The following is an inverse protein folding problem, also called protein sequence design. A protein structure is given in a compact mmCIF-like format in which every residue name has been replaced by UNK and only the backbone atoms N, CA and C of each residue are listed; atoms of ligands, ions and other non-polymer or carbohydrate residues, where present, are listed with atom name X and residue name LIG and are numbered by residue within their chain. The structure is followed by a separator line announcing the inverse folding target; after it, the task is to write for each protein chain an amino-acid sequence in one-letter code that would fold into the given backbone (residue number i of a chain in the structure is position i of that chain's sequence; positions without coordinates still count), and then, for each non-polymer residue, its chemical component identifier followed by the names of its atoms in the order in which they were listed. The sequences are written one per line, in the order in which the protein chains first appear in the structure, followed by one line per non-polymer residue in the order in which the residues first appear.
data_IF_752294761401
#
_entry.id   IF_752294761401
#
_cell.length_a   1.000
_cell.length_b   1.000
_cell.length_c   1.000
_cell.angle_alpha   90.00
_cell.angle_beta   90.00
_cell.angle_gamma   90.00
#
_symmetry.space_group_name_H-M   'P 1'
#
loop_
_entity.id
_entity.type
_entity.pdbx_description
1 polymer ?
#
# COMPACT_ATOMS: atom_id res chain seq x y z
N UNK A 1 47.42 5.45 -22.97
CA UNK A 1 47.40 4.04 -23.78
C UNK A 1 45.80 3.92 -23.88
N UNK A 2 45.07 3.92 -24.66
CA UNK A 2 43.71 4.59 -25.34
C UNK A 2 42.43 3.36 -24.54
N UNK A 3 41.74 4.76 -24.01
CA UNK A 3 39.91 4.65 -24.42
C UNK A 3 39.54 3.84 -24.75
N UNK A 4 38.97 2.84 -24.94
CA UNK A 4 37.80 2.12 -25.66
C UNK A 4 36.27 2.44 -25.33
N UNK A 5 35.73 3.25 -26.42
CA UNK A 5 34.15 3.20 -25.95
C UNK A 5 33.78 2.19 -26.10
N UNK A 6 32.48 2.13 -24.96
CA UNK A 6 31.03 1.14 -25.29
C UNK A 6 30.21 1.71 -26.54
N UNK A 7 30.44 2.17 -27.67
CA UNK A 7 29.34 2.31 -28.36
C UNK A 7 29.29 1.69 -30.21
N UNK A 8 29.74 0.58 -29.83
CA UNK A 8 29.87 0.13 -31.34
C UNK A 8 29.68 -1.67 -31.10
N UNK A 9 28.36 -1.89 -30.87
CA UNK A 9 27.75 -3.29 -31.07
C UNK A 9 26.39 -3.22 -31.37
N UNK A 10 26.27 -2.88 -32.69
CA UNK A 10 24.88 -3.70 -33.71
C UNK A 10 24.94 -2.80 -34.95
N UNK A 11 25.23 -3.93 -35.86
CA UNK A 11 24.94 -3.43 -37.25
C UNK A 11 25.70 -4.56 -37.65
N UNK A 12 24.91 -5.76 -37.89
CA UNK A 12 25.39 -7.02 -39.06
C UNK A 12 24.71 -7.88 -39.73
N UNK A 13 23.86 -8.62 -39.92
CA UNK A 13 23.27 -10.02 -40.44
C UNK A 13 21.82 -9.93 -40.58
N UNK A 14 21.39 -9.04 -41.47
CA UNK A 14 21.83 -9.74 -43.24
C UNK A 14 20.69 -10.86 -43.02
N UNK A 15 19.67 -10.62 -44.10
CA UNK A 15 18.80 -11.11 -45.21
C UNK A 15 19.31 -12.14 -45.94
N UNK A 16 18.11 -13.38 -45.92
CA UNK A 16 18.19 -14.20 -46.87
C UNK A 16 16.87 -14.52 -47.24
N UNK A 17 16.18 -14.51 -48.29
CA UNK A 17 14.79 -14.68 -49.07
C UNK A 17 14.66 -15.55 -49.70
N UNK A 18 13.42 -16.38 -50.23
CA UNK A 18 13.18 -17.16 -51.29
C UNK A 18 12.58 -18.56 -50.58
N UNK A 19 12.23 -19.34 -50.89
CA UNK A 19 11.01 -19.15 -51.91
C UNK A 19 9.94 -20.29 -52.29
N UNK A 20 8.84 -20.16 -52.98
CA UNK A 20 8.00 -21.28 -54.06
C UNK A 20 7.66 -22.32 -53.25
N UNK A 21 6.45 -22.75 -53.10
CA UNK A 21 5.45 -22.24 -54.65
C UNK A 21 4.64 -24.02 -55.27
N UNK A 22 3.39 -23.86 -55.04
CA UNK A 22 2.19 -24.30 -55.88
C UNK A 22 2.41 -26.12 -55.58
N UNK A 23 1.09 -26.70 -55.43
CA UNK A 23 0.30 -26.95 -56.40
C UNK A 23 -1.26 -27.78 -56.19
N UNK A 24 -1.94 -27.49 -56.03
CA UNK A 24 -3.59 -27.86 -56.97
C UNK A 24 -3.92 -29.58 -56.08
N UNK A 25 -5.13 -29.61 -56.22
CA UNK A 25 -5.76 -30.94 -56.36
C UNK A 25 -7.21 -30.95 -56.33
N UNK A 26 -8.11 -30.96 -57.29
CA UNK A 26 -9.42 -30.21 -57.10
C UNK A 26 -10.18 -32.43 -56.93
N UNK A 27 -11.41 -32.49 -56.90
CA UNK A 27 -12.43 -33.26 -56.85
C UNK A 27 -13.15 -33.80 -56.03
N UNK A 28 -14.68 -34.02 -56.24
CA UNK A 28 -15.71 -33.59 -55.11
C UNK A 28 -16.18 -35.11 -55.42
N UNK A 29 -16.61 -35.39 -53.89
CA UNK A 29 -17.92 -36.23 -53.93
C UNK A 29 -18.94 -36.51 -53.06
N UNK A 30 -20.33 -35.85 -53.08
CA UNK A 30 -21.44 -36.36 -52.31
C UNK A 30 -21.85 -36.86 -51.67
N UNK A 31 -21.67 -36.68 -50.63
CA UNK A 31 -23.57 -37.62 -50.07
C UNK A 31 -23.71 -37.10 -48.23
N UNK A 32 -24.82 -36.49 -48.91
CA UNK A 32 -25.86 -36.30 -47.70
C UNK A 32 -26.49 -37.63 -47.19
N UNK A 33 -26.56 -37.02 -46.02
CA UNK A 33 -28.23 -37.70 -45.23
C UNK A 33 -28.06 -36.90 -43.47
N UNK A 34 -28.97 -36.36 -43.91
CA UNK A 34 -30.42 -36.53 -43.01
C UNK A 34 -29.95 -35.92 -41.04
N UNK A 35 -30.38 -34.40 -41.07
CA UNK A 35 -30.81 -33.75 -39.17
C UNK A 35 -31.69 -34.77 -38.75
N UNK A 36 -30.79 -34.44 -37.57
CA UNK A 36 -31.68 -34.68 -36.47
C UNK A 36 -31.67 -33.33 -35.26
N UNK A 37 -32.57 -32.76 -35.26
CA UNK A 37 -32.88 -31.71 -34.39
C UNK A 37 -32.73 -31.84 -32.86
N UNK A 38 -31.78 -31.00 -32.48
CA UNK A 38 -31.64 -31.37 -30.72
C UNK A 38 -31.51 -29.87 -30.41
N UNK A 39 -32.92 -29.31 -29.57
CA UNK A 39 -33.01 -28.21 -29.22
C UNK A 39 -31.87 -27.17 -28.81
N UNK A 40 -31.67 -25.71 -29.50
CA UNK A 40 -30.34 -24.72 -29.07
C UNK A 40 -30.54 -24.15 -27.72
N UNK A 41 -30.04 -24.57 -27.06
CA UNK A 41 -29.85 -23.94 -25.35
C UNK A 41 -29.31 -22.53 -26.04
N UNK A 42 -30.01 -21.17 -25.43
CA UNK A 42 -30.51 -19.99 -25.56
C UNK A 42 -28.76 -19.38 -24.84
N UNK A 43 -28.38 -18.52 -25.38
CA UNK A 43 -27.08 -17.95 -24.76
C UNK A 43 -27.73 -17.17 -23.43
N UNK A 44 -26.79 -17.41 -22.11
CA UNK A 44 -27.39 -17.15 -20.94
C UNK A 44 -27.11 -15.47 -21.13
N UNK A 45 -27.98 -14.38 -20.72
CA UNK A 45 -28.13 -13.42 -21.20
C UNK A 45 -27.17 -12.91 -19.96
N UNK A 46 -26.53 -12.45 -20.47
CA UNK A 46 -25.09 -11.61 -19.49
C UNK A 46 -26.24 -10.52 -19.05
N UNK A 47 -25.89 -10.66 -17.27
CA UNK A 47 -26.48 -9.64 -16.73
C UNK A 47 -25.95 -8.44 -17.09
N UNK A 48 -27.00 -7.12 -17.19
CA UNK A 48 -26.62 -5.94 -17.55
C UNK A 48 -25.82 -5.24 -16.64
N UNK A 49 -24.88 -4.73 -16.62
CA UNK A 49 -24.00 -3.71 -16.04
C UNK A 49 -25.07 -3.04 -15.56
N UNK A 50 -25.11 -3.04 -13.81
CA UNK A 50 -25.62 -1.73 -13.08
C UNK A 50 -25.27 -0.57 -13.30
N UNK A 51 -26.45 0.00 -14.21
CA UNK A 51 -25.83 1.24 -14.34
C UNK A 51 -26.49 2.34 -13.30
N UNK A 52 -25.07 2.88 -12.66
CA UNK A 52 -24.82 3.48 -11.73
C UNK A 52 -25.54 4.96 -12.45
N UNK A 53 -26.89 5.19 -12.92
CA UNK A 53 -27.14 6.80 -13.20
C UNK A 53 -26.84 7.55 -14.46
N UNK A 54 -25.82 7.77 -14.30
CA UNK A 54 -24.74 8.79 -15.36
C UNK A 54 -23.19 7.49 -15.44
N UNK A 55 -23.03 8.41 -17.00
CA UNK A 55 -21.98 7.86 -17.56
C UNK A 55 -20.63 8.62 -17.22
N UNK A 56 -19.61 8.08 -16.90
CA UNK A 56 -18.19 8.80 -16.66
C UNK A 56 -18.01 9.91 -17.80
N UNK A 57 -17.31 10.89 -17.43
CA UNK A 57 -16.51 11.53 -18.57
C UNK A 57 -15.74 11.15 -19.22
N UNK A 58 -14.91 10.28 -18.42
CA UNK A 58 -13.62 9.07 -18.92
C UNK A 58 -13.85 7.97 -18.75
N UNK A 59 -13.58 7.35 -19.26
CA UNK A 59 -13.15 5.53 -19.36
C UNK A 59 -12.22 5.22 -18.45
N UNK A 60 -10.79 6.22 -19.13
CA UNK A 60 -9.47 5.16 -18.83
C UNK A 60 -8.75 6.33 -16.98
N UNK A 61 -8.04 5.47 -16.52
CA UNK A 61 -7.09 6.23 -15.36
C UNK A 61 -5.59 5.38 -15.35
N UNK A 62 -4.57 6.01 -14.56
CA UNK A 62 -3.39 5.11 -14.82
C UNK A 62 -3.33 5.07 -12.89
N UNK A 63 -3.53 4.08 -12.42
CA UNK A 63 -3.50 3.62 -11.00
C UNK A 63 -2.03 3.03 -10.63
N UNK A 64 -1.92 4.24 -9.71
CA UNK A 64 -0.60 3.40 -9.21
C UNK A 64 -0.29 1.87 -7.93
N UNK A 65 0.70 1.70 -7.81
CA UNK A 65 0.46 0.65 -7.20
C UNK A 65 2.13 -0.16 -6.52
N UNK A 66 2.47 -0.46 -4.92
CA UNK A 66 3.72 -0.91 -4.55
C UNK A 66 3.37 -2.61 -4.10
N UNK A 67 4.41 -2.93 -4.81
CA UNK A 67 4.49 -4.82 -4.40
C UNK A 67 3.95 -4.84 -3.08
N UNK A 68 3.09 -5.06 -2.62
CA UNK A 68 2.56 -4.81 -0.74
C UNK A 68 1.31 -5.96 -0.89
N UNK A 69 0.89 -6.66 0.38
CA UNK A 69 -0.38 -6.78 0.05
C UNK A 69 -1.45 -6.33 0.46
N UNK A 70 -1.43 -5.05 0.88
CA UNK A 70 -2.49 -3.97 1.24
C UNK A 70 -2.86 -2.86 -0.25
N UNK A 71 -1.85 -3.68 -1.13
CA UNK A 71 -2.45 -2.92 -2.67
C UNK A 71 -3.53 -4.05 -3.36
N UNK A 72 -3.87 -5.19 -2.23
CA UNK A 72 -5.23 -5.74 -2.96
C UNK A 72 -6.01 -5.46 -3.86
N UNK A 73 -7.07 -4.59 -2.73
CA UNK A 73 -8.30 -3.56 -3.00
C UNK A 73 -7.75 -3.43 -5.02
N UNK A 74 -7.26 -2.51 -5.24
CA UNK A 74 -6.27 -2.38 -6.27
C UNK A 74 -6.74 -3.37 -7.41
N UNK A 75 -5.35 -4.19 -6.82
CA UNK A 75 -5.50 -5.36 -7.94
C UNK A 75 -7.12 -6.45 -8.28
N UNK A 76 -7.51 -6.47 -6.93
CA UNK A 76 -8.85 -7.22 -7.37
C UNK A 76 -9.83 -6.45 -7.92
N UNK A 77 -9.63 -4.92 -8.03
CA UNK A 77 -11.13 -4.77 -8.51
C UNK A 77 -10.63 -4.95 -9.96
N UNK A 78 -9.36 -4.83 -10.63
CA UNK A 78 -8.62 -4.54 -11.86
C UNK A 78 -8.71 -6.50 -12.13
N UNK A 79 -8.85 -7.47 -11.52
CA UNK A 79 -8.66 -8.81 -12.12
C UNK A 79 -10.25 -9.30 -11.95
N UNK A 80 -11.22 -8.63 -11.55
CA UNK A 80 -12.61 -9.12 -10.82
C UNK A 80 -13.26 -8.33 -12.05
N UNK A 81 -13.14 -7.86 -12.58
CA UNK A 81 -13.56 -6.19 -13.67
C UNK A 81 -14.39 -5.78 -13.19
N UNK A 82 -14.18 -5.00 -11.52
CA UNK A 82 -14.77 -4.40 -10.99
C UNK A 82 -14.36 -2.66 -11.56
N UNK A 83 -13.95 -2.64 -12.07
CA UNK A 83 -13.64 -1.01 -13.02
C UNK A 83 -14.39 -1.21 -13.55
N UNK A 84 -14.57 -1.84 -14.54
CA UNK A 84 -15.25 -2.44 -16.29
C UNK A 84 -16.98 -2.35 -15.91
N UNK A 85 -17.32 -3.14 -14.42
CA UNK A 85 -18.45 -2.90 -14.09
C UNK A 85 -18.99 -1.78 -13.69
N UNK A 86 -18.33 -0.35 -13.54
CA UNK A 86 -18.80 0.41 -13.24
C UNK A 86 -18.04 1.94 -14.56
N UNK A 87 -18.02 1.17 -15.64
CA UNK A 87 -18.07 1.80 -16.81
C UNK A 87 -16.52 2.59 -16.88
N UNK A 88 -15.55 2.36 -15.92
CA UNK A 88 -14.02 2.06 -16.11
C UNK A 88 -13.09 1.51 -17.13
N UNK A 89 -13.52 0.66 -18.37
CA UNK A 89 -13.00 0.13 -18.89
C UNK A 89 -11.32 -0.16 -19.24
N UNK A 90 -11.03 1.19 -19.07
CA UNK A 90 -9.50 1.36 -19.75
C UNK A 90 -8.50 2.13 -18.55
N UNK A 91 -9.08 1.44 -17.40
CA UNK A 91 -8.23 1.62 -16.37
C UNK A 91 -6.67 0.58 -16.69
N UNK A 92 -5.72 1.34 -15.89
CA UNK A 92 -4.17 0.46 -16.01
C UNK A 92 -4.26 0.36 -14.70
N UNK A 93 -4.02 -0.71 -13.93
CA UNK A 93 -3.21 -1.20 -12.65
C UNK A 93 -1.57 -1.07 -12.67
N UNK A 94 -0.71 0.03 -12.18
CA UNK A 94 0.48 0.74 -13.09
C UNK A 94 1.57 0.04 -11.59
N UNK A 95 2.46 -1.37 -11.39
CA UNK A 95 3.29 -1.86 -10.50
C UNK A 95 4.45 -0.64 -10.20
N UNK A 96 4.95 0.42 -9.43
CA UNK A 96 5.56 1.40 -8.89
C UNK A 96 6.93 0.85 -8.42
N UNK A 97 8.18 1.41 -8.76
CA UNK A 97 9.01 0.72 -7.93
C UNK A 97 9.71 0.66 -6.98
N UNK A 98 9.37 1.98 -6.44
CA UNK A 98 9.37 2.77 -4.84
C UNK A 98 8.74 3.84 -4.45
N UNK A 99 8.34 4.50 -3.27
CA UNK A 99 7.40 5.23 -2.66
C UNK A 99 8.00 6.80 -3.79
N UNK A 100 9.39 6.88 -3.60
CA UNK A 100 9.83 8.15 -4.61
C UNK A 100 9.09 7.77 -5.91
N UNK A 101 9.05 6.67 -6.89
CA UNK A 101 8.31 6.78 -7.97
C UNK A 101 7.50 7.14 -8.28
N UNK A 102 6.62 6.22 -7.22
CA UNK A 102 5.28 6.60 -6.81
C UNK A 102 4.94 8.10 -7.11
N UNK A 103 5.23 9.14 -5.92
CA UNK A 103 5.41 10.35 -5.92
C UNK A 103 5.85 11.24 -7.24
N UNK A 104 6.81 10.85 -7.79
CA UNK A 104 7.51 11.41 -8.90
C UNK A 104 6.33 11.00 -10.37
N UNK A 105 5.77 9.91 -10.66
CA UNK A 105 4.62 9.66 -11.55
C UNK A 105 3.54 10.62 -10.88
N UNK A 106 3.05 10.80 -10.40
CA UNK A 106 1.70 11.46 -9.45
C UNK A 106 2.02 12.87 -9.60
N UNK A 107 3.14 13.47 -9.91
CA UNK A 107 3.56 14.66 -9.66
C UNK A 107 3.42 15.44 -11.34
N UNK A 108 3.50 14.01 -12.18
CA UNK A 108 4.01 14.20 -13.86
C UNK A 108 2.47 14.41 -13.78
N UNK A 109 1.53 13.28 -13.79
CA UNK A 109 0.15 12.53 -13.86
C UNK A 109 0.34 12.37 -14.81
N UNK A 110 -1.20 11.20 -15.42
CA UNK A 110 -0.92 11.17 -16.85
C UNK A 110 -1.11 11.33 -18.27
N UNK A 111 -1.08 12.67 -18.01
CA UNK A 111 -1.07 13.68 -18.78
C UNK A 111 0.86 13.87 -19.44
N UNK A 112 1.19 13.96 -18.59
CA UNK A 112 2.68 13.76 -18.48
C UNK A 112 3.25 12.59 -18.54
N UNK A 113 2.77 11.78 -18.46
CA UNK A 113 3.83 10.00 -18.69
C UNK A 113 3.60 9.63 -17.22
N UNK A 114 3.18 10.26 -16.11
CA UNK A 114 3.01 9.60 -14.77
C UNK A 114 1.06 8.78 -14.41
N UNK A 115 1.06 9.48 -13.36
CA UNK A 115 -0.19 8.49 -12.79
C UNK A 115 -0.86 9.43 -12.41
N UNK A 116 -2.32 9.06 -12.18
CA UNK A 116 -3.58 9.76 -11.76
C UNK A 116 -4.00 9.66 -10.16
N UNK A 117 -3.58 8.48 -9.89
CA UNK A 117 -3.66 8.10 -8.44
C UNK A 117 -3.12 6.73 -8.03
N UNK A 118 -3.17 6.61 -6.51
CA UNK A 118 -2.33 5.53 -6.58
C UNK A 118 -2.61 5.22 -4.96
N UNK A 119 -2.72 3.84 -4.78
CA UNK A 119 -2.36 3.16 -3.49
C UNK A 119 -0.83 3.64 -2.87
N UNK A 120 -1.51 4.42 -1.35
CA UNK A 120 0.20 5.27 -1.58
C UNK A 120 0.07 5.35 0.30
N UNK A 121 1.41 5.62 1.11
CA UNK A 121 1.29 5.89 2.20
C UNK A 121 0.64 7.16 2.81
N UNK A 122 -0.43 6.83 3.73
CA UNK A 122 -1.04 7.86 4.00
C UNK A 122 -0.70 9.48 4.65
N UNK A 123 0.57 10.03 5.00
CA UNK A 123 0.86 10.99 4.93
C UNK A 123 1.32 11.84 3.34
N UNK A 124 1.60 11.06 2.58
CA UNK A 124 2.29 11.74 1.21
C UNK A 124 1.14 12.32 0.63
N UNK A 125 0.38 12.14 0.37
CA UNK A 125 -0.83 12.89 -0.17
C UNK A 125 -0.82 14.17 0.53
N UNK A 126 -0.65 14.08 1.52
CA UNK A 126 -0.21 15.73 2.23
C UNK A 126 0.74 16.26 1.95
N UNK A 127 1.68 15.83 2.26
CA UNK A 127 3.37 16.77 1.54
C UNK A 127 3.08 17.07 0.57
N UNK A 128 2.59 16.05 -1.09
CA UNK A 128 2.05 16.40 -2.42
C UNK A 128 1.52 17.68 -2.11
N UNK A 129 0.51 18.08 -1.18
CA UNK A 129 -0.26 18.93 -1.37
C UNK A 129 0.10 20.38 -0.67
N UNK A 130 1.18 20.55 -0.06
CA UNK A 130 1.93 21.06 0.58
C UNK A 130 3.19 21.59 -0.39
N UNK A 131 3.81 20.28 -0.98
CA UNK A 131 4.59 20.80 -2.18
C UNK A 131 6.32 20.21 -1.24
N UNK A 132 6.08 19.97 -0.14
CA UNK A 132 6.98 19.63 0.85
C UNK A 132 7.94 18.46 -0.13
N UNK A 133 7.65 17.40 -0.80
CA UNK A 133 8.12 16.08 -0.67
C UNK A 133 8.04 15.93 -2.45
N UNK A 134 7.31 17.12 -3.14
CA UNK A 134 7.45 17.29 -4.67
C UNK A 134 9.41 17.72 -5.37
N UNK A 135 9.22 17.24 -6.21
CA UNK A 135 10.68 17.59 -7.25
C UNK A 135 10.95 19.28 -7.23
N UNK A 136 9.70 19.58 -8.30
CA UNK A 136 9.40 21.20 -8.46
C UNK A 136 9.83 21.67 -7.15
N UNK A 137 9.43 21.34 -5.78
CA UNK A 137 8.48 22.13 -4.59
C UNK A 137 7.55 23.05 -5.41
N UNK A 138 6.51 22.59 -5.65
CA UNK A 138 5.26 23.14 -5.99
C UNK A 138 4.39 22.08 -5.28
N UNK A 139 2.96 22.82 -4.53
CA UNK A 139 2.39 21.90 -4.39
C UNK A 139 1.78 21.16 -5.74
N UNK A 140 1.06 19.78 -5.20
CA UNK A 140 0.80 18.89 -6.04
C UNK A 140 -0.68 18.44 -5.54
N UNK A 141 -1.90 19.26 -5.67
CA UNK A 141 -2.92 19.05 -4.84
C UNK A 141 -3.23 17.87 -4.94
N UNK A 142 -4.02 16.41 -3.71
CA UNK A 142 -4.43 15.67 -3.49
C UNK A 142 -5.37 15.10 -3.25
N UNK A 143 -6.70 14.40 -3.84
CA UNK A 143 -7.78 14.41 -2.66
C UNK A 143 -7.33 12.75 -1.89
N UNK A 144 -7.37 12.25 -0.87
CA UNK A 144 -7.62 11.26 -0.10
C UNK A 144 -8.69 10.78 -0.18
N UNK A 145 -9.21 9.53 -1.04
CA UNK A 145 -10.76 9.15 -1.20
C UNK A 145 -10.90 7.82 -0.41
N UNK A 146 -10.03 7.08 0.04
CA UNK A 146 -10.26 5.84 0.75
C UNK A 146 -9.09 5.41 1.84
N UNK A 147 -9.45 4.68 2.65
CA UNK A 147 -8.02 3.85 3.42
C UNK A 147 -8.44 2.70 2.49
N UNK A 148 -6.66 1.84 2.25
CA UNK A 148 -7.02 0.77 1.70
C UNK A 148 -6.81 -0.03 3.20
N UNK A 149 -6.64 -0.44 3.64
CA UNK A 149 -6.73 -0.89 5.14
C UNK A 149 -6.35 -0.17 6.21
N UNK A 150 -6.60 -1.07 7.15
CA UNK A 150 -5.63 -0.71 8.48
C UNK A 150 -5.16 -2.29 8.70
N UNK A 151 -4.19 -2.12 10.10
CA UNK A 151 -3.15 -2.80 10.65
C UNK A 151 -2.17 -3.43 9.43
N UNK A 152 -1.61 -5.43 9.32
CA UNK A 152 -0.82 -5.48 7.95
C UNK A 152 0.43 -5.39 7.62
N UNK A 153 1.18 -4.61 8.81
CA UNK A 153 2.69 -3.78 8.62
C UNK A 153 3.42 -4.87 10.01
N UNK A 154 4.59 -4.78 9.79
CA UNK A 154 5.74 -5.42 10.86
C UNK A 154 6.62 -4.68 11.32
N UNK A 155 7.57 -4.75 12.34
CA UNK A 155 8.85 -4.62 12.60
C UNK A 155 9.96 -5.57 12.40
N UNK A 156 10.37 -6.10 11.47
CA UNK A 156 11.29 -7.51 11.58
C UNK A 156 12.92 -6.93 11.84
N UNK A 157 13.36 -8.02 12.57
CA UNK A 157 14.48 -7.48 12.99
C UNK A 157 16.01 -9.02 12.69
N UNK A 158 17.26 -8.98 11.94
CA UNK A 158 18.09 -9.96 11.70
C UNK A 158 18.05 -10.52 13.43
N UNK A 159 18.37 -11.70 12.82
CA UNK A 159 18.96 -12.90 13.83
C UNK A 159 20.23 -12.49 14.26
N UNK A 160 20.76 -11.19 14.18
CA UNK A 160 21.84 -10.77 15.17
C UNK A 160 21.07 -10.40 16.14
N UNK A 161 19.74 -10.33 16.58
CA UNK A 161 19.42 -10.04 17.67
C UNK A 161 18.35 -10.71 18.05
N UNK A 162 18.39 -12.23 17.87
CA UNK A 162 17.60 -13.24 18.63
C UNK A 162 17.74 -13.23 20.06
N UNK A 163 18.71 -13.19 20.53
CA UNK A 163 19.25 -13.05 21.88
C UNK A 163 18.35 -12.16 22.81
N UNK A 164 18.12 -11.08 22.22
CA UNK A 164 17.73 -9.69 22.60
C UNK A 164 16.21 -9.70 22.81
N UNK A 165 15.21 -11.25 22.28
CA UNK A 165 13.94 -11.49 22.36
C UNK A 165 13.25 -10.14 22.13
N UNK A 166 13.51 -9.14 21.22
CA UNK A 166 12.62 -8.25 20.73
C UNK A 166 10.77 -8.42 20.56
N UNK A 167 10.22 -7.76 21.10
CA UNK A 167 8.84 -7.34 21.27
C UNK A 167 8.45 -5.92 20.51
N UNK A 168 7.11 -6.10 21.45
CA UNK A 168 6.45 -4.22 21.39
C UNK A 168 7.46 -3.55 22.33
N UNK A 169 8.03 -4.54 23.12
CA UNK A 169 9.24 -3.39 24.01
C UNK A 169 10.49 -3.80 23.61
N UNK A 170 10.71 -2.45 22.73
CA UNK A 170 12.30 -2.43 22.31
C UNK A 170 13.48 -2.23 22.73
N UNK A 171 12.99 -2.08 24.44
CA UNK A 171 14.35 -1.64 25.26
C UNK A 171 15.60 -2.51 25.29
N UNK A 172 15.07 -3.38 25.25
CA UNK A 172 16.33 -4.47 25.32
C UNK A 172 17.08 -4.38 23.79
N UNK A 173 16.93 -3.60 22.94
CA UNK A 173 17.72 -3.29 21.79
C UNK A 173 18.86 -2.43 21.89
N UNK A 174 18.24 -1.24 23.28
CA UNK A 174 19.39 -0.29 23.29
C UNK A 174 21.17 -0.98 24.10
N UNK A 175 20.57 -1.90 24.57
CA UNK A 175 21.97 -2.48 25.51
C UNK A 175 22.97 -3.10 23.95
N UNK A 176 22.47 -3.31 22.72
CA UNK A 176 22.91 -3.61 21.74
C UNK A 176 23.29 -2.83 20.89
N UNK A 177 22.71 -1.29 21.04
CA UNK A 177 22.74 -0.37 20.16
C UNK A 177 24.04 0.54 20.63
N UNK A 178 24.25 0.43 22.01
CA UNK A 178 25.58 0.62 22.96
C UNK A 178 26.59 -0.55 22.23
N UNK A 179 26.67 -1.64 22.64
CA UNK A 179 27.71 -2.42 22.22
C UNK A 179 27.84 -2.17 20.86
N UNK A 180 27.55 -2.08 19.68
CA UNK A 180 27.45 -1.74 17.97
C UNK A 180 28.29 -0.84 18.03
N UNK A 181 27.63 0.20 19.28
CA UNK A 181 28.32 2.02 18.63
C UNK A 181 29.93 1.88 19.62
N UNK A 182 30.12 1.19 20.51
CA UNK A 182 31.10 0.68 21.24
C UNK A 182 32.49 0.29 20.24
N UNK A 183 32.05 -1.01 19.43
CA UNK A 183 32.77 -1.56 18.13
C UNK A 183 32.68 -0.88 17.09
N UNK A 184 32.65 0.50 17.59
CA UNK A 184 31.94 1.19 15.73
C UNK A 184 31.18 1.32 14.83
N UNK A 185 30.33 0.26 14.98
CA UNK A 185 29.49 -0.57 14.35
C UNK A 185 28.17 0.73 14.21
N UNK A 186 28.15 1.30 12.79
CA UNK A 186 26.36 1.88 12.77
C UNK A 186 25.68 0.89 12.68
N UNK A 187 24.38 0.71 13.59
CA UNK A 187 23.09 0.28 13.42
C UNK A 187 22.19 1.08 12.35
N UNK A 188 22.14 0.27 11.14
CA UNK A 188 20.80 1.03 10.04
C UNK A 188 19.53 0.13 10.89
N UNK A 189 18.64 1.03 10.78
CA UNK A 189 17.43 0.35 10.46
C UNK A 189 16.64 0.98 9.38
N UNK A 190 15.73 0.12 8.18
CA UNK A 190 15.03 0.84 7.02
C UNK A 190 13.41 0.62 7.20
N UNK A 191 12.97 1.96 6.73
CA UNK A 191 12.05 2.21 6.23
C UNK A 191 11.85 2.68 5.16
N UNK A 192 10.28 2.45 4.60
CA UNK A 192 10.15 2.76 2.81
C UNK A 192 10.21 4.35 2.39
N UNK A 193 10.02 5.18 3.06
CA UNK A 193 9.56 6.51 3.09
C UNK A 193 10.10 6.96 4.02
N UNK A 194 10.30 8.41 4.48
CA UNK A 194 10.67 9.70 5.25
C UNK A 194 9.27 10.05 5.61
N UNK A 195 9.07 9.99 6.62
CA UNK A 195 7.84 10.70 7.50
C UNK A 195 6.57 9.99 6.92
N UNK A 196 6.66 8.95 6.14
CA UNK A 196 6.01 7.44 5.86
C UNK A 196 5.18 6.96 6.98
N UNK A 197 4.17 5.84 7.08
CA UNK A 197 3.81 5.02 8.12
C UNK A 197 4.99 4.17 8.54
N UNK A 198 5.42 3.39 7.67
CA UNK A 198 6.59 2.68 8.15
C UNK A 198 7.59 3.41 8.72
N UNK A 199 8.01 4.86 8.74
CA UNK A 199 8.96 5.46 9.47
C UNK A 199 8.27 5.63 10.97
N UNK A 200 7.21 6.31 10.65
CA UNK A 200 6.38 6.56 12.28
C UNK A 200 6.29 5.60 12.94
N UNK A 201 5.93 4.04 12.05
CA UNK A 201 5.86 3.07 13.45
C UNK A 201 7.38 2.93 13.47
N UNK A 202 8.52 2.68 13.01
CA UNK A 202 9.79 2.30 13.58
C UNK A 202 10.24 3.26 14.41
N UNK A 203 9.96 4.72 14.10
CA UNK A 203 10.38 5.74 15.35
C UNK A 203 9.57 5.79 16.44
N UNK A 204 8.07 5.43 16.85
CA UNK A 204 7.55 5.20 17.84
C UNK A 204 8.22 3.93 18.36
N UNK A 205 7.97 2.44 17.97
CA UNK A 205 8.82 1.76 18.56
C UNK A 205 10.11 1.98 19.33
N UNK A 206 10.89 2.43 18.68
CA UNK A 206 12.50 3.39 19.38
C UNK A 206 12.61 3.79 20.03
N UNK A 207 11.11 4.91 20.17
CA UNK A 207 10.98 5.77 21.16
C UNK A 207 10.58 5.65 22.41
N UNK A 208 9.52 4.65 22.53
CA UNK A 208 8.70 3.88 23.33
C UNK A 208 9.57 2.92 24.57
N UNK A 209 10.72 2.35 23.57
CA UNK A 209 12.27 2.12 24.56
C UNK A 209 12.84 2.93 24.91
N UNK A 210 12.97 4.37 24.96
CA UNK A 210 14.02 5.10 25.32
C UNK A 210 15.06 5.24 24.33
N UNK A 211 14.85 5.15 22.62
CA UNK A 211 16.06 4.72 21.79
C UNK A 211 15.97 6.40 20.98
N UNK A 212 16.31 7.06 21.13
CA UNK A 212 16.15 8.44 20.12
C UNK A 212 17.05 8.14 18.58
N UNK A 213 15.88 7.95 17.64
CA UNK A 213 15.85 7.33 16.28
C UNK A 213 16.90 8.20 15.39
N UNK A 214 16.78 9.36 15.80
CA UNK A 214 17.69 10.52 15.34
C UNK A 214 19.29 10.12 15.66
N UNK A 215 19.51 9.76 17.11
CA UNK A 215 20.73 9.89 17.27
C UNK A 215 21.76 8.28 17.63
N UNK A 216 20.68 7.45 17.45
CA UNK A 216 21.01 6.34 17.95
C UNK A 216 20.96 5.43 17.18
N UNK A 217 20.29 5.73 16.03
CA UNK A 217 20.30 4.41 14.37
C UNK A 217 20.99 5.64 13.57
N UNK A 218 20.74 5.02 12.29
CA UNK A 218 20.87 5.51 11.48
C UNK A 218 19.29 5.17 10.35
N UNK A 219 18.18 5.69 10.19
CA UNK A 219 17.25 5.75 9.40
C UNK A 219 17.19 5.44 8.09
N UNK A 220 17.71 4.64 7.17
CA UNK A 220 17.47 4.44 6.10
C UNK A 220 16.25 4.11 4.91
N UNK A 221 16.04 4.86 3.57
CA UNK A 221 14.60 4.30 3.17
C UNK A 221 15.45 3.71 1.96
N UNK A 222 14.66 2.17 2.17
CA UNK A 222 14.73 0.88 1.31
C UNK A 222 13.54 0.57 0.79
N UNK A 223 13.14 0.67 -0.79
CA UNK A 223 11.50 0.07 -1.05
C UNK A 223 11.40 -1.40 -0.88
N UNK A 224 9.97 -1.39 -0.46
CA UNK A 224 9.26 -2.91 0.24
C UNK A 224 10.16 -3.98 -0.48
N UNK A 225 10.58 -4.54 -2.05
CA UNK A 225 10.75 -5.82 -2.59
C UNK A 225 12.28 -5.96 -2.47
N UNK A 226 13.22 -5.28 -1.71
CA UNK A 226 14.11 -4.95 -1.65
C UNK A 226 14.80 -4.94 -0.20
N UNK A 227 13.64 -5.17 1.16
CA UNK A 227 13.93 -5.26 2.33
C UNK A 227 14.39 -6.73 2.71
N UNK A 228 14.46 -8.04 2.01
CA UNK A 228 14.41 -9.04 2.83
C UNK A 228 16.24 -9.48 2.11
N UNK A 229 16.08 -8.57 0.80
CA UNK A 229 17.56 -8.77 0.11
C UNK A 229 18.50 -8.40 0.99
N UNK A 230 18.35 -7.15 1.22
CA UNK A 230 19.54 -6.26 1.93
C UNK A 230 19.27 -6.79 3.34
N UNK A 231 18.31 -7.09 4.22
CA UNK A 231 18.64 -7.83 5.88
C UNK A 231 19.71 -9.33 5.54
N UNK A 232 19.70 -9.53 4.10
CA UNK A 232 20.17 -11.07 4.00
C UNK A 232 21.59 -10.71 3.90
N UNK A 233 21.99 -9.53 3.26
CA UNK A 233 23.55 -9.07 3.06
C UNK A 233 23.79 -8.07 4.40
N UNK A 234 23.33 -8.45 5.06
CA UNK A 234 23.69 -7.45 6.60
C UNK A 234 23.63 -6.01 6.36
N UNK A 235 23.49 -5.48 5.38
CA UNK A 235 23.26 -3.77 5.40
C UNK A 235 21.82 -3.04 6.11
N UNK A 236 21.47 -3.94 7.48
CA UNK A 236 20.53 -3.05 8.35
C UNK A 236 20.38 -4.25 9.03
N UNK A 237 19.80 -3.58 9.98
CA UNK A 237 19.63 -4.95 11.88
C UNK A 237 18.12 -5.29 11.51
N UNK A 238 17.07 -4.42 11.17
CA UNK A 238 15.70 -3.66 11.20
C UNK A 238 15.49 -3.01 10.43
N UNK A 239 13.78 -3.24 10.18
CA UNK A 239 13.05 -2.67 8.37
C UNK A 239 11.73 -2.82 9.44
N UNK A 240 10.98 -1.68 9.15
CA UNK A 240 9.65 -1.73 9.04
C UNK A 240 8.62 -1.48 7.83
N UNK A 241 7.90 -2.36 7.20
CA UNK A 241 7.36 -2.71 6.34
C UNK A 241 5.73 -3.26 6.09
N UNK A 242 5.41 -3.26 5.12
CA UNK A 242 4.04 -4.43 4.96
C UNK A 242 4.47 -5.61 4.37
N UNK A 243 3.40 -6.24 4.96
CA UNK A 243 3.17 -7.39 4.00
C UNK A 243 3.40 -7.47 2.60
N UNK A 244 3.97 -8.36 2.24
CA UNK A 244 4.49 -10.02 2.35
C UNK A 244 6.00 -10.38 3.08
N UNK A 245 6.75 -8.93 3.25
CA UNK A 245 8.05 -8.96 3.28
C UNK A 245 8.81 -9.32 4.74
N UNK A 246 7.64 -9.26 5.68
CA UNK A 246 8.10 -9.59 7.05
C UNK A 246 7.77 -11.21 7.11
N UNK A 247 6.72 -11.76 6.72
CA UNK A 247 6.46 -13.20 6.39
C UNK A 247 7.75 -13.59 5.56
N UNK A 248 7.80 -13.01 4.51
CA UNK A 248 9.44 -13.75 3.61
C UNK A 248 10.64 -13.46 3.98
N UNK A 249 11.01 -12.37 5.08
CA UNK A 249 12.31 -12.67 5.97
C UNK A 249 11.71 -13.85 6.84
N UNK A 250 11.02 -14.40 7.56
CA UNK A 250 10.92 -15.66 8.77
C UNK A 250 11.07 -17.17 8.17
N UNK A 251 10.38 -16.74 6.58
CA UNK A 251 10.20 -18.56 6.04
C UNK A 251 11.45 -18.43 5.31
N UNK A 252 12.55 -17.26 5.04
CA UNK A 252 14.09 -17.72 4.44
C UNK A 252 14.73 -17.42 5.92
N UNK A 253 14.27 -18.11 6.99
CA UNK A 253 15.44 -17.81 8.12
C UNK A 253 16.46 -16.73 8.32
N UNK A 254 15.98 -15.58 8.17
CA UNK A 254 17.04 -14.18 8.07
C UNK A 254 16.54 -13.79 8.70
N UNK A 255 15.71 -13.42 9.87
CA UNK A 255 15.28 -12.79 10.76
C UNK A 255 13.87 -13.00 11.46
N UNK A 256 13.27 -12.45 12.19
CA UNK A 256 12.22 -12.37 12.65
C UNK A 256 11.31 -11.72 13.26
N UNK A 257 10.36 -11.60 13.13
CA UNK A 257 9.18 -10.13 13.31
C UNK A 257 9.19 -9.83 14.90
N UNK A 258 9.47 -8.68 15.50
CA UNK A 258 9.83 -8.29 16.67
C UNK A 258 8.16 -8.06 16.73
N UNK A 259 7.35 -7.98 16.05
CA UNK A 259 6.07 -7.34 16.29
C UNK A 259 5.35 -7.22 15.02
N UNK A 260 3.81 -7.50 14.89
CA UNK A 260 3.34 -6.91 13.67
C UNK A 260 2.35 -5.69 14.28
N UNK A 261 1.98 -4.48 13.67
CA UNK A 261 1.55 -3.06 14.43
C UNK A 261 0.61 -3.19 14.76
N UNK A 262 -0.76 -4.02 14.42
CA UNK A 262 -2.00 -3.86 15.29
C UNK A 262 -1.52 -4.10 16.86
N UNK A 263 -0.34 -4.72 17.52
CA UNK A 263 0.03 -4.81 18.80
C UNK A 263 0.26 -3.71 19.24
N UNK A 264 1.04 -2.40 18.21
CA UNK A 264 1.34 -1.56 18.86
C UNK A 264 -0.20 0.07 18.96
N UNK A 265 -0.99 -0.56 18.15
CA UNK A 265 -2.17 0.12 17.96
C UNK A 265 -2.83 -0.90 17.39
N UNK A 266 -4.11 -1.26 17.50
CA UNK A 266 -5.44 -2.13 16.95
C UNK A 266 -6.34 -1.19 15.86
N UNK A 267 -6.19 -1.56 15.01
CA UNK A 267 -7.01 -1.20 13.88
C UNK A 267 -6.25 0.26 13.80
N UNK A 268 -5.26 0.12 13.28
CA UNK A 268 -4.49 1.25 13.11
C UNK A 268 -4.84 2.13 11.41
N UNK A 269 -4.82 2.93 11.03
CA UNK A 269 -4.70 3.32 9.22
C UNK A 269 -3.57 3.17 9.11
N UNK A 270 -3.33 2.75 7.52
CA UNK A 270 -2.49 2.50 6.60
C UNK A 270 -2.53 3.41 5.63
N UNK A 271 -2.52 2.27 4.57
CA UNK A 271 -2.70 2.65 3.25
C UNK A 271 -4.04 3.36 2.66
N UNK A 272 -3.38 4.40 2.26
CA UNK A 272 -5.15 5.22 1.37
C UNK A 272 -5.17 4.87 -0.33
N UNK A 273 -5.78 5.33 -0.28
CA UNK A 273 -6.43 5.37 -1.90
C UNK A 273 -6.22 7.22 -2.36
N UNK A 274 -5.27 7.48 -3.20
CA UNK A 274 -5.56 8.55 -3.41
C UNK A 274 -5.29 8.98 -4.79
N UNK A 275 -5.95 10.31 -5.57
CA UNK A 275 -5.74 11.03 -6.48
C UNK A 275 -5.95 12.14 -6.70
N UNK A 276 -5.06 12.68 -8.09
CA UNK A 276 -4.68 14.09 -7.83
C UNK A 276 -6.08 14.77 -8.10
N UNK A 277 -6.55 15.92 -7.51
CA UNK A 277 -7.48 16.95 -6.80
C UNK A 277 -7.46 17.35 -8.82
N UNK A 278 -7.05 17.69 -9.56
CA UNK A 278 -7.26 18.20 -11.04
C UNK A 278 -8.04 17.06 -11.54
N UNK A 279 -7.33 16.01 -11.82
CA UNK A 279 -8.41 14.77 -12.57
C UNK A 279 -9.73 14.86 -11.78
N UNK A 280 -9.91 14.22 -10.68
CA UNK A 280 -10.93 13.96 -9.64
C UNK A 280 -11.96 15.07 -9.93
N UNK A 281 -11.61 16.31 -10.25
CA UNK A 281 -12.33 17.78 -10.09
C UNK A 281 -12.93 17.72 -11.61
N UNK A 282 -12.31 17.53 -12.55
CA UNK A 282 -12.57 17.26 -14.22
C UNK A 282 -13.37 16.25 -14.27
N UNK A 283 -13.14 15.26 -13.63
CA UNK A 283 -13.92 13.71 -14.02
C UNK A 283 -14.41 13.08 -12.86
N UNK A 284 -15.53 14.12 -12.04
CA UNK A 284 -16.17 13.25 -11.08
C UNK A 284 -16.55 12.09 -11.09
N UNK A 285 -17.58 11.35 -11.98
CA UNK A 285 -18.33 10.52 -11.83
C UNK A 285 -17.16 9.64 -12.66
N UNK A 286 -16.57 9.98 -13.03
CA UNK A 286 -15.15 8.50 -13.19
C UNK A 286 -14.55 8.17 -11.83
N UNK A 287 -14.19 9.19 -10.97
CA UNK A 287 -13.59 9.31 -9.94
C UNK A 287 -14.43 8.13 -8.74
N UNK A 288 -15.95 8.54 -8.87
CA UNK A 288 -16.93 8.43 -8.18
C UNK A 288 -17.08 6.67 -8.33
N UNK A 289 -17.01 6.21 -9.52
CA UNK A 289 -17.00 4.75 -9.99
C UNK A 289 -15.95 3.95 -9.92
N UNK A 290 -13.98 4.43 -9.87
CA UNK A 290 -13.04 3.80 -9.79
C UNK A 290 -13.24 3.80 -7.92
N UNK A 291 -13.98 4.70 -7.39
CA UNK A 291 -13.86 4.72 -5.91
C UNK A 291 -14.70 3.58 -5.53
N UNK A 292 -16.05 3.32 -6.07
CA UNK A 292 -16.81 2.37 -5.84
C UNK A 292 -16.19 0.88 -6.16
N UNK A 293 -15.55 0.36 -7.47
CA UNK A 293 -14.34 -0.26 -7.67
C UNK A 293 -13.94 -1.16 -6.75
N UNK A 294 -12.99 0.07 -5.68
CA UNK A 294 -12.14 -0.26 -5.26
C UNK A 294 -12.93 -0.53 -3.84
N UNK A 295 -13.89 0.08 -3.32
CA UNK A 295 -14.75 0.08 -2.17
C UNK A 295 -15.52 -1.34 -2.37
N UNK A 296 -16.10 -1.67 -3.25
CA UNK A 296 -16.76 -3.23 -3.86
C UNK A 296 -15.55 -4.43 -3.48
N UNK A 297 -14.43 -3.94 -4.19
CA UNK A 297 -13.19 -5.21 -3.94
C UNK A 297 -12.05 -4.68 -2.52
N UNK A 298 -12.67 -4.06 -1.73
CA UNK A 298 -12.45 -4.29 -0.29
C UNK A 298 -13.11 -5.29 0.55
N UNK A 299 -14.89 -4.82 0.25
CA UNK A 299 -15.43 -5.97 0.88
C UNK A 299 -15.39 -7.36 0.29
N UNK A 300 -14.93 -7.54 -0.89
CA UNK A 300 -14.49 -9.08 -1.44
C UNK A 300 -13.33 -9.54 -1.12
N UNK A 301 -12.49 -8.21 -0.82
CA UNK A 301 -11.09 -9.14 -0.21
C UNK A 301 -11.23 -8.95 1.67
N UNK A 302 -12.05 -8.72 2.09
CA UNK A 302 -12.27 -9.07 3.72
C UNK A 302 -12.76 -10.55 3.88
N UNK A 303 -13.78 -10.69 3.15
CA UNK A 303 -14.52 -11.93 3.05
C UNK A 303 -13.04 -13.19 3.70
N UNK A 304 -13.49 -14.00 4.55
CA UNK A 304 -12.53 -15.24 4.71
C UNK A 304 -12.63 -15.82 3.59
N UNK A 305 -13.63 -16.37 2.98
CA UNK A 305 -13.84 -17.35 1.64
C UNK A 305 -12.85 -17.49 0.71
N UNK A 306 -12.28 -15.53 0.53
CA UNK A 306 -11.46 -15.08 -0.57
C UNK A 306 -9.99 -14.77 -0.67
N UNK A 307 -9.72 -15.52 0.72
CA UNK A 307 -8.64 -14.98 0.84
C UNK A 307 -7.39 -15.92 0.29
N UNK A 308 -7.78 -17.09 0.21
CA UNK A 308 -6.85 -17.94 -0.60
C UNK A 308 -6.70 -17.19 -2.58
N UNK A 309 -8.14 -17.41 -2.95
CA UNK A 309 -8.02 -16.54 -3.66
C UNK A 309 -7.43 -15.64 -4.29
N UNK A 310 -7.29 -14.42 -3.20
CA UNK A 310 -6.65 -13.21 -3.17
C UNK A 310 -5.54 -13.30 -3.06
N UNK A 311 -4.85 -14.36 -2.24
CA UNK A 311 -3.22 -14.52 -1.99
C UNK A 311 -3.26 -15.08 -3.43
N UNK A 312 -3.33 -16.03 -4.05
CA UNK A 312 -3.24 -16.05 -5.49
C UNK A 312 -2.68 -15.29 -6.55
N UNK A 313 -4.32 -14.83 -6.63
CA UNK A 313 -3.97 -13.43 -7.56
C UNK A 313 -3.14 -12.61 -7.48
N UNK A 314 -2.49 -11.88 -6.09
CA UNK A 314 -1.86 -11.22 -5.36
C UNK A 314 -0.43 -11.16 -5.66
N UNK A 315 0.26 -12.85 -5.57
CA UNK A 315 1.28 -13.52 -5.38
C UNK A 315 2.01 -13.70 -7.09
N UNK A 316 0.71 -13.05 -8.42
CA UNK A 316 1.79 -13.09 -9.69
C UNK A 316 2.74 -12.48 -10.32
N UNK A 317 3.53 -12.85 -11.08
CA UNK A 317 4.87 -12.38 -11.37
C UNK A 317 4.45 -10.48 -11.62
N UNK A 318 3.38 -10.58 -12.20
CA UNK A 318 2.79 -8.70 -12.12
C UNK A 318 2.50 -7.71 -11.54
N UNK A 319 2.49 -8.72 -10.05
CA UNK A 319 1.84 -8.09 -9.01
C UNK A 319 2.83 -8.17 -7.93
N UNK A 320 2.66 -8.78 -6.37
CA UNK A 320 3.58 -8.78 -6.07
C UNK A 320 4.95 -9.85 -6.39
N UNK A 321 4.85 -10.96 -6.93
CA UNK A 321 6.24 -11.45 -7.02
C UNK A 321 6.48 -12.27 -5.87
N UNK A 322 5.96 -13.11 -5.38
CA UNK A 322 6.25 -13.80 -3.97
C UNK A 322 5.48 -14.89 -4.20
N UNK A 323 5.48 -15.78 -3.38
CA UNK A 323 4.79 -17.68 -2.95
C UNK A 323 3.66 -16.87 -2.16
N UNK A 324 2.30 -17.67 -2.26
CA UNK A 324 1.06 -17.22 -2.14
C UNK A 324 0.89 -17.62 -0.46
N UNK A 325 2.19 -18.40 -0.16
CA UNK A 325 2.36 -18.98 1.74
C UNK A 325 2.58 -17.92 1.90
N UNK A 326 3.76 -17.01 1.63
CA UNK A 326 4.27 -15.97 2.20
C UNK A 326 3.39 -14.35 2.40
N UNK A 327 2.04 -14.74 2.13
CA UNK A 327 0.50 -13.99 2.18
C UNK A 327 -0.03 -14.65 3.21
N UNK A 328 -0.62 -15.68 2.65
CA UNK A 328 -1.77 -16.41 3.17
C UNK A 328 -2.05 -16.26 4.96
N UNK A 329 -0.85 -16.84 5.44
CA UNK A 329 -0.66 -16.68 6.82
C UNK A 329 -1.11 -15.21 7.53
N UNK A 330 -0.80 -14.15 6.91
CA UNK A 330 -0.64 -13.18 7.64
C UNK A 330 -2.01 -12.57 7.50
N UNK A 331 -2.65 -12.99 6.18
CA UNK A 331 -3.92 -12.32 5.80
C UNK A 331 -5.24 -12.92 6.63
N UNK A 332 -4.62 -14.58 7.55
CA UNK A 332 -6.01 -15.30 8.13
C UNK A 332 -5.82 -14.83 9.75
N UNK A 333 -4.36 -13.40 9.62
CA UNK A 333 -3.81 -13.50 11.19
C UNK A 333 -3.38 -14.43 11.80
N UNK A 334 -2.51 -15.71 11.15
CA UNK A 334 -1.97 -16.16 11.39
C UNK A 334 0.13 -16.34 11.47
N UNK A 335 0.19 -15.75 12.61
CA UNK A 335 1.30 -15.20 12.00
C UNK A 335 2.21 -15.69 13.34
N UNK A 336 3.75 -16.59 12.43
CA UNK A 336 4.47 -17.29 12.52
C UNK A 336 5.75 -15.77 13.06
N UNK A 337 6.29 -15.69 14.24
CA UNK A 337 7.26 -14.68 14.30
C UNK A 337 8.55 -14.58 13.83
N UNK A 338 9.16 -16.12 13.76
CA UNK A 338 10.07 -16.86 13.17
C UNK A 338 11.19 -16.63 14.70
N UNK A 339 10.75 -16.71 15.72
CA UNK A 339 11.72 -16.51 16.91
C UNK A 339 11.14 -17.87 17.95
N UNK A 340 9.59 -18.63 17.62
CA UNK A 340 9.12 -19.51 18.61
C UNK A 340 7.70 -18.77 18.85
N UNK A 341 7.31 -17.60 19.25
CA UNK A 341 6.15 -17.32 19.04
C UNK A 341 5.31 -17.57 18.00
N UNK A 342 3.97 -18.00 18.33
CA UNK A 342 3.04 -17.89 17.08
C UNK A 342 1.40 -17.04 18.04
N UNK A 343 1.08 -16.48 17.13
CA UNK A 343 -0.40 -15.77 16.98
C UNK A 343 -1.70 -16.46 16.67
N UNK A 344 -2.91 -16.69 16.73
CA UNK A 344 -3.71 -16.65 15.75
C UNK A 344 -5.01 -15.58 16.17
N UNK A 345 -4.85 -14.35 15.87
CA UNK A 345 -5.52 -13.34 16.06
C UNK A 345 -6.15 -12.21 14.85
N UNK A 346 -7.44 -13.05 14.25
CA UNK A 346 -7.61 -12.55 13.00
C UNK A 346 -8.05 -11.10 13.44
N UNK A 347 -8.13 -10.51 14.66
CA UNK A 347 -8.27 -9.21 15.29
C UNK A 347 -6.90 -8.28 14.92
N UNK A 348 -5.91 -8.83 14.75
CA UNK A 348 -5.09 -8.10 14.35
C UNK A 348 -4.37 -8.50 12.74
N UNK A 349 -5.43 -8.89 12.51
CA UNK A 349 -4.72 -9.43 11.20
C UNK A 349 -5.31 -7.65 9.93
N UNK A 350 -4.61 -7.87 9.06
CA UNK A 350 -4.59 -7.03 7.77
C UNK A 350 -6.32 -6.97 7.77
N UNK A 351 -7.30 -5.82 7.47
CA UNK A 351 -8.76 -5.39 7.73
C UNK A 351 -8.81 -4.10 6.22
N UNK A 352 -9.62 -5.03 5.35
CA UNK A 352 -10.05 -4.35 4.33
C UNK A 352 -11.23 -3.39 4.17
N UNK A 353 -12.27 -3.65 5.03
CA UNK A 353 -13.70 -3.09 5.25
C UNK A 353 -14.38 -3.48 6.32
N UNK A 354 -13.60 -4.26 7.56
CA UNK A 354 -14.33 -4.84 8.92
C UNK A 354 -13.49 -3.47 9.40
N UNK A 355 -14.70 -3.02 10.83
CA UNK A 355 -14.25 -2.14 11.38
C UNK A 355 -14.07 -0.68 11.07
N UNK A 356 -14.71 -0.49 10.29
CA UNK A 356 -14.40 0.84 9.02
C UNK A 356 -13.26 1.08 8.84
N UNK A 357 -12.90 -0.21 8.71
CA UNK A 357 -11.25 -0.08 7.88
C UNK A 357 -11.23 1.03 6.43
N UNK A 358 -11.86 0.98 5.80
CA UNK A 358 -12.41 2.00 3.98
C UNK A 358 -12.14 3.02 4.69
N UNK A 359 -13.25 3.95 5.97
CA UNK A 359 -13.85 5.21 6.17
C UNK A 359 -12.24 6.00 6.16
N UNK A 360 -11.79 7.29 5.58
CA UNK A 360 -10.65 8.00 5.83
C UNK A 360 -10.86 8.74 6.95
N UNK A 361 -11.08 8.09 8.46
CA UNK A 361 -10.96 9.05 9.76
C UNK A 361 -9.96 10.44 9.61
N UNK A 362 -10.43 11.60 9.78
CA UNK A 362 -9.79 12.69 9.63
C UNK A 362 -9.02 12.76 10.85
N UNK A 363 -9.72 11.43 11.68
CA UNK A 363 -8.39 12.11 13.44
C UNK A 363 -7.59 10.95 13.18
N UNK A 364 -7.80 10.34 12.42
CA UNK A 364 -6.41 9.20 11.47
C UNK A 364 -5.35 10.01 10.90
N UNK A 365 -5.59 11.20 10.16
CA UNK A 365 -4.95 11.76 9.44
C UNK A 365 -3.95 12.98 10.25
N UNK A 366 -4.98 13.62 11.39
CA UNK A 366 -4.38 13.99 12.48
C UNK A 366 -3.25 14.03 13.40
N UNK A 367 -3.57 12.28 13.26
CA UNK A 367 -2.25 11.98 14.47
C UNK A 367 -0.96 11.58 13.23
N UNK A 368 -1.22 11.08 12.25
CA UNK A 368 -0.06 10.90 11.13
C UNK A 368 0.51 12.74 11.28
N UNK A 369 -0.36 13.65 10.83
CA UNK A 369 0.79 14.94 10.61
C UNK A 369 1.49 15.62 12.09
N UNK A 370 0.78 14.64 12.97
CA UNK A 370 1.19 15.17 14.58
C UNK A 370 2.57 14.51 14.56
N UNK A 371 2.25 13.20 14.21
CA UNK A 371 3.69 12.71 14.32
C UNK A 371 4.89 13.03 13.19
N UNK A 372 4.40 13.86 11.99
CA UNK A 372 5.25 14.03 11.16
C UNK A 372 5.75 15.63 11.86
N UNK A 373 5.02 16.04 12.56
CA UNK A 373 5.58 17.26 13.44
C UNK A 373 6.44 16.88 14.31
N UNK A 374 6.28 16.08 15.98
CA UNK A 374 6.96 15.45 16.22
C UNK A 374 8.17 15.40 16.31
N UNK A 375 8.70 14.87 14.76
CA UNK A 375 9.83 14.18 14.18
C UNK A 375 10.11 15.61 12.99
N UNK A 376 9.87 16.14 12.98
CA UNK A 376 10.71 17.47 12.49
C UNK A 376 10.35 17.11 10.58
N UNK A 377 8.83 16.06 10.12
CA UNK A 377 9.10 16.19 8.54
C UNK A 377 7.96 17.48 8.19
N UNK A 378 7.44 17.89 9.03
CA UNK A 378 6.40 19.32 9.11
C UNK A 378 6.84 20.10 10.02
N UNK A 379 6.99 21.52 9.63
CA UNK A 379 7.05 22.90 10.72
C UNK A 379 5.85 22.81 11.83
N UNK A 380 5.99 23.35 13.22
CA UNK A 380 5.31 22.74 14.38
C UNK A 380 3.89 23.26 13.92
N UNK A 381 4.10 24.94 13.12
CA UNK A 381 3.03 25.95 13.05
C UNK A 381 2.50 25.41 11.41
N UNK A 382 2.13 24.19 10.87
CA UNK A 382 1.54 23.87 9.94
C UNK A 382 0.18 23.44 10.47
N UNK A 383 -0.93 24.25 9.70
CA UNK A 383 -2.27 24.65 9.88
C UNK A 383 -3.16 22.70 9.87
N UNK A 384 -2.77 21.69 10.25
CA UNK A 384 -2.86 20.79 10.22
C UNK A 384 -4.48 20.56 10.02
N UNK A 385 -5.47 21.22 10.76
CA UNK A 385 -6.96 21.19 10.09
C UNK A 385 -7.13 21.52 8.82
N UNK A 386 -6.25 22.47 8.46
CA UNK A 386 -6.85 23.05 7.21
C UNK A 386 -6.30 22.10 5.94
N UNK A 387 -5.55 21.63 6.17
CA UNK A 387 -4.51 20.65 4.87
C UNK A 387 -5.31 19.06 5.03
N UNK A 388 -6.06 18.74 6.43
CA UNK A 388 -7.17 17.83 5.97
C UNK A 388 -8.59 17.67 5.67
N UNK A 389 -8.86 18.91 5.89
CA UNK A 389 -10.02 19.77 5.08
C UNK A 389 -10.15 19.78 4.09
N UNK A 390 -9.10 19.94 3.23
CA UNK A 390 -8.50 20.21 1.69
C UNK A 390 -8.26 18.78 0.94
N UNK A 391 -7.84 17.94 1.58
CA UNK A 391 -6.86 16.56 0.99
C UNK A 391 -8.08 15.31 1.43
N UNK A 392 -8.69 15.04 2.28
CA UNK A 392 -9.18 14.11 2.83
C UNK A 392 -10.92 14.29 2.59
N UNK A 393 -11.10 13.29 1.65
CA UNK A 393 -12.41 13.46 0.89
C UNK A 393 -13.20 12.58 1.18
N UNK A 394 -13.92 12.27 3.05
CA UNK A 394 -14.57 11.60 3.27
C UNK A 394 -16.11 11.46 2.95
N UNK A 395 -16.36 13.04 2.52
CA UNK A 395 -17.43 12.94 1.69
C UNK A 395 -17.97 12.37 0.33
N UNK A 396 -16.78 12.14 -0.56
CA UNK A 396 -16.87 11.53 -1.64
C UNK A 396 -16.84 9.48 -1.54
N UNK A 397 -15.83 9.69 -0.22
CA UNK A 397 -16.40 7.96 0.36
C UNK A 397 -17.84 7.64 0.50
N UNK A 398 -18.32 8.36 1.37
CA UNK A 398 -19.71 8.33 1.58
C UNK A 398 -20.69 8.62 0.28
N UNK A 399 -20.70 9.42 -0.66
CA UNK A 399 -21.63 9.25 -1.24
C UNK A 399 -20.78 8.03 -2.26
N UNK A 400 -19.88 7.34 -2.76
CA UNK A 400 -19.94 6.15 -3.40
C UNK A 400 -20.29 4.36 -2.62
N UNK A 401 -20.13 4.95 -1.25
CA UNK A 401 -20.54 3.47 -0.21
C UNK A 401 -22.10 3.57 -0.52
N UNK A 402 -23.12 4.69 -0.33
CA UNK A 402 -24.20 4.82 -0.90
C UNK A 402 -24.24 4.26 -2.26
N UNK A 403 -23.99 4.86 -2.65
CA UNK A 403 -24.08 4.20 -4.38
C UNK A 403 -24.06 2.39 -4.35
N UNK A 404 -23.03 1.94 -3.84
CA UNK A 404 -22.64 0.33 -3.54
C UNK A 404 -23.90 0.11 -2.79
N UNK A 405 -25.05 0.75 -2.14
CA UNK A 405 -25.67 0.36 -1.23
C UNK A 405 -25.62 -0.13 -0.22
N UNK A 406 -24.35 0.00 0.57
CA UNK A 406 -23.83 0.16 2.26
C UNK A 406 -25.03 1.01 2.66
N UNK A 407 -25.08 -0.32 3.70
CA UNK A 407 -25.97 0.30 4.71
C UNK A 407 -26.03 1.54 5.46
N UNK A 408 -27.17 2.35 5.74
CA UNK A 408 -26.60 4.15 6.32
C UNK A 408 -26.34 3.82 7.57
N UNK A 409 -26.50 2.45 8.53
CA UNK A 409 -26.10 2.53 9.58
C UNK A 409 -24.07 1.67 9.81
N UNK A 410 -24.03 1.11 8.58
CA UNK A 410 -22.43 1.29 8.48
C UNK A 410 -21.66 2.38 8.02
N UNK A 411 -22.09 2.96 7.63
CA UNK A 411 -21.44 4.53 6.52
C UNK A 411 -21.41 5.25 8.48
N UNK A 412 -20.27 5.86 8.77
CA UNK A 412 -19.66 6.92 9.62
C UNK A 412 -20.17 7.77 9.62
N UNK A 413 -20.86 8.21 11.00
CA UNK A 413 -21.36 9.94 10.95
C UNK A 413 -20.50 10.72 11.50
N UNK A 414 -19.19 10.35 12.23
CA UNK A 414 -18.44 11.09 12.36
C UNK A 414 -17.16 11.22 11.71
N UNK A 415 -16.39 12.21 11.81
CA UNK A 415 -14.92 12.60 10.96
C UNK A 415 -13.52 11.52 12.11
N UNK A 416 -14.25 11.52 13.17
CA UNK A 416 -12.82 10.99 14.16
C UNK A 416 -13.83 9.69 15.01
N UNK A 417 -12.81 9.28 15.11
CA UNK A 417 -13.10 7.80 15.92
C UNK A 417 -12.81 7.70 17.29
N UNK A 418 -12.43 9.12 17.46
CA UNK A 418 -12.05 9.39 19.42
C UNK A 418 -10.62 8.98 19.46
N UNK A 419 -11.13 9.05 21.13
CA UNK A 419 -9.85 8.94 21.60
C UNK A 419 -9.03 7.65 21.70
N UNK A 420 -7.89 7.57 21.04
CA UNK A 420 -6.80 6.27 20.79
C UNK A 420 -5.82 5.87 21.58
N UNK A 421 -5.82 4.80 21.63
CA UNK A 421 -4.46 4.46 22.59
C UNK A 421 -3.86 3.49 22.82
N UNK A 422 -2.55 3.72 22.36
CA UNK A 422 -1.12 2.57 22.18
C UNK A 422 -0.88 1.80 22.88
N UNK A 423 -0.41 0.93 22.60
CA UNK A 423 0.41 -0.54 23.51
C UNK A 423 1.18 0.20 25.02
N UNK A 424 1.79 1.27 24.85
CA UNK A 424 2.31 1.65 25.87
C UNK A 424 1.70 2.57 27.28
N UNK A 425 0.39 2.66 26.51
CA UNK A 425 -0.80 3.26 27.36
C UNK A 425 -0.81 4.70 27.04
N UNK A 426 0.29 5.34 26.57
CA UNK A 426 -0.21 6.88 25.53
C UNK A 426 -1.00 6.85 24.78
N UNK A 427 -1.91 7.97 25.22
CA UNK A 427 -2.81 8.42 24.56
C UNK A 427 -3.14 9.68 23.28
N UNK A 428 -3.77 9.11 22.21
CA UNK A 428 -3.82 10.58 21.41
C UNK A 428 -5.02 10.99 21.40
N UNK A 429 -5.45 12.00 21.66
CA UNK A 429 -6.75 13.28 21.78
C UNK A 429 -6.94 13.67 20.47
N UNK A 430 -7.86 13.09 19.54
CA UNK A 430 -7.48 14.43 18.60
C UNK A 430 -8.47 15.99 18.46
N UNK A 431 -8.96 15.96 19.78
CA UNK A 431 -9.33 17.41 20.18
C UNK A 431 -8.08 18.18 20.88
N UNK A 432 -7.12 17.48 21.41
CA UNK A 432 -6.11 18.26 22.20
C UNK A 432 -4.58 17.31 21.28
N UNK A 433 -4.46 17.67 20.36
CA UNK A 433 -3.22 17.17 19.82
C UNK A 433 -1.61 17.50 20.53
N UNK A 434 -1.71 18.58 21.00
CA UNK A 434 -0.46 19.27 21.63
C UNK A 434 -0.27 18.26 22.62
N UNK A 435 -1.42 18.15 23.87
CA UNK A 435 -0.98 17.74 24.68
C UNK A 435 -0.28 16.00 24.63
N UNK A 436 -0.69 15.50 23.46
CA UNK A 436 0.04 14.39 22.51
C UNK A 436 1.52 14.82 22.69
N UNK A 437 1.51 15.39 22.12
CA UNK A 437 2.96 15.87 21.55
C UNK A 437 3.96 16.44 22.83
N UNK A 438 3.50 17.04 23.79
CA UNK A 438 3.98 17.69 25.24
C UNK A 438 4.84 16.34 25.95
N UNK A 439 3.50 15.07 25.80
CA UNK A 439 3.89 13.95 26.55
C UNK A 439 5.47 13.33 26.22
N UNK A 440 5.77 13.72 25.37
CA UNK A 440 6.84 13.08 24.19
C UNK A 440 8.71 13.53 24.89
N UNK A 441 9.02 12.61 25.51
CA UNK A 441 10.82 13.10 26.00
C UNK A 441 11.67 12.98 24.88
N UNK A 442 11.51 11.91 23.64
CA UNK A 442 12.47 11.87 22.65
C UNK A 442 11.21 12.36 21.22
N UNK A 443 11.55 13.80 20.77
CA UNK A 443 10.95 13.92 19.81
C UNK A 443 12.06 15.17 18.95
N UNK A 444 12.03 15.14 18.19
CA UNK A 444 12.91 16.52 16.74
C UNK A 444 12.67 17.60 16.92
N UNK A 445 11.39 18.13 17.58
CA UNK A 445 10.79 19.68 17.73
C UNK A 445 11.42 20.00 19.27
N UNK A 446 12.06 21.14 19.03
CA UNK A 446 12.81 21.70 20.58
C UNK A 446 11.35 22.17 21.51
N UNK A 447 11.80 21.73 22.38
CA UNK A 447 10.50 22.42 23.59
C UNK A 447 10.54 23.61 23.71
#
# INVERSE_FOLDING_TARGET
MSNLSRRKFIVTAGITAAGAAILHGCGPSTTTPTATTSPAESPATGASPATTGEAPEVTTAKLGFIALTDAAPLIIAKEKGLFDKYGMTGVEVLKQASWPVTRDNLELGSGGGGIDGAHILSPIPYFMSLGTITKTKQPVPMYLLARLNTNGQAISVSNDYKDLKLTVDSKPLKAGLAKAKAAGKETKVAITFPGGTHDLWMRYWLAAGGINPNKEVSVIPVPPPQMVANMKVGSMGAFCVGEPWNAQLVNQKLGYSALITGELWKNHPEKAFSMRKDWVDKNPKAAKAILMAILEAQQWCEKAENKEEMAKIISGRQYLKVPPEDILGRLQGKVDFGDGRTIDSPDLAMKFWADNASYPYKSHDLWFLTEDIRWGYLPEKTDTKKIIDEVNREDLWKEAAQALGVPAAEIPTSSSRGVETFFDGVKFDPENPQAYLDGFKIKAIKA
#
